data_IF_829640390739
#
_entry.id   IF_829640390739
#
_cell.length_a   1.000
_cell.length_b   1.000
_cell.length_c   1.000
_cell.angle_alpha   90.00
_cell.angle_beta   90.00
_cell.angle_gamma   90.00
#
_symmetry.space_group_name_H-M   'P 1'
#
loop_
_entity.id
_entity.type
_entity.pdbx_description
1 polymer ?
#
# COMPACT_ATOMS: atom_id res chain seq x y z
N UNK A 1 7.03 -21.04 -45.73
CA UNK A 1 6.54 -21.58 -45.54
C UNK A 1 6.53 -21.21 -45.64
N UNK A 2 6.58 -21.41 -44.58
CA UNK A 2 6.33 -22.21 -44.21
C UNK A 2 6.00 -22.22 -43.97
N UNK A 3 6.54 -21.45 -43.43
CA UNK A 3 6.19 -21.86 -43.25
C UNK A 3 6.39 -22.23 -42.87
N UNK A 4 6.63 -21.34 -43.14
CA UNK A 4 6.34 -21.58 -42.02
C UNK A 4 6.63 -21.57 -41.96
N UNK A 5 6.65 -21.52 -41.78
CA UNK A 5 6.36 -22.30 -41.48
C UNK A 5 6.34 -22.33 -40.47
N UNK A 6 6.94 -22.01 -41.56
CA UNK A 6 6.88 -23.00 -40.57
C UNK A 6 6.59 -21.78 -40.16
N UNK A 7 6.26 -22.23 -39.56
CA UNK A 7 6.13 -22.49 -39.21
C UNK A 7 5.50 -21.86 -38.39
N UNK A 8 6.31 -21.80 -38.52
CA UNK A 8 5.84 -22.02 -37.81
C UNK A 8 5.59 -21.82 -37.58
N UNK A 9 5.32 -21.67 -37.62
CA UNK A 9 4.89 -22.35 -36.91
C UNK A 9 4.76 -21.57 -36.34
N UNK A 10 5.22 -21.76 -36.45
CA UNK A 10 4.79 -21.45 -35.87
C UNK A 10 4.85 -20.80 -35.26
N UNK A 11 5.01 -21.13 -35.47
CA UNK A 11 4.33 -20.83 -34.96
C UNK A 11 3.83 -20.64 -33.89
N UNK A 12 3.94 -21.13 -34.04
CA UNK A 12 3.50 -21.08 -33.19
C UNK A 12 3.34 -20.90 -32.32
N UNK A 13 3.44 -21.06 -32.81
CA UNK A 13 3.30 -21.15 -31.70
C UNK A 13 2.94 -20.92 -31.50
N UNK A 14 2.73 -20.92 -31.37
CA UNK A 14 2.64 -20.96 -30.71
C UNK A 14 2.12 -20.51 -30.29
N UNK A 15 2.72 -20.85 -30.39
CA UNK A 15 1.76 -20.81 -29.11
C UNK A 15 1.86 -20.55 -29.03
N UNK A 16 1.66 -20.55 -29.11
CA UNK A 16 0.96 -20.78 -28.67
C UNK A 16 1.05 -20.14 -28.14
N UNK A 17 1.60 -20.98 -27.82
CA UNK A 17 1.03 -20.50 -27.14
C UNK A 17 0.79 -20.59 -26.82
N UNK A 18 0.86 -20.09 -26.76
CA UNK A 18 1.03 -19.73 -26.03
C UNK A 18 -0.04 -19.39 -26.22
N UNK A 19 -0.13 -19.63 -25.48
CA UNK A 19 -0.63 -18.91 -25.24
C UNK A 19 -1.25 -19.04 -24.20
N UNK A 20 -1.65 -18.39 -22.95
CA UNK A 20 -2.24 -18.46 -21.95
C UNK A 20 -1.35 -18.09 -20.17
N UNK A 21 0.07 -18.08 -20.66
CA UNK A 21 1.04 -17.69 -19.85
C UNK A 21 0.94 -16.22 -19.15
N UNK A 22 0.76 -15.52 -19.83
CA UNK A 22 0.50 -14.15 -19.54
C UNK A 22 -0.89 -13.98 -18.20
N UNK A 23 -1.85 -14.95 -18.56
CA UNK A 23 -2.49 -14.96 -17.24
C UNK A 23 -1.96 -15.63 -16.17
N UNK A 24 -0.98 -16.22 -15.80
CA UNK A 24 -0.13 -16.40 -15.24
C UNK A 24 -0.01 -15.49 -14.19
N UNK A 25 1.09 -14.80 -14.78
CA UNK A 25 1.99 -13.97 -14.40
C UNK A 25 0.51 -12.89 -13.70
N UNK A 26 -0.28 -12.31 -14.40
CA UNK A 26 -0.89 -11.27 -14.11
C UNK A 26 -1.10 -11.60 -12.23
N UNK A 27 -1.86 -12.80 -11.52
CA UNK A 27 -2.17 -13.29 -10.91
C UNK A 27 -1.04 -13.15 -9.91
N UNK A 28 0.32 -12.63 -9.78
CA UNK A 28 1.28 -12.87 -8.96
C UNK A 28 1.39 -11.27 -8.82
N UNK A 29 0.92 -10.18 -9.30
CA UNK A 29 1.25 -8.65 -9.04
C UNK A 29 -0.43 -8.36 -8.20
N UNK A 30 -1.28 -9.56 -7.84
CA UNK A 30 -2.11 -9.43 -6.82
C UNK A 30 -1.72 -9.78 -5.40
N UNK A 31 -0.74 -9.10 -4.64
CA UNK A 31 -0.40 -9.28 -3.64
C UNK A 31 -1.06 -8.23 -2.69
N UNK A 32 -1.74 -8.86 -1.68
CA UNK A 32 -2.00 -7.91 -0.08
C UNK A 32 -1.22 -6.88 0.26
N UNK A 33 -1.78 -5.98 0.19
CA UNK A 33 -1.12 -4.97 1.05
C UNK A 33 -0.71 -5.07 2.30
N UNK A 34 0.13 -4.54 2.64
CA UNK A 34 1.25 -4.81 4.51
C UNK A 34 1.53 -3.76 4.55
N UNK A 35 1.83 -3.53 5.80
CA UNK A 35 2.23 -2.34 6.56
C UNK A 35 2.88 -3.03 8.05
N UNK A 36 4.03 -2.45 8.45
CA UNK A 36 4.86 -2.27 9.60
C UNK A 36 5.10 -0.76 9.92
N UNK A 37 4.70 -0.65 11.22
CA UNK A 37 5.30 0.77 12.04
C UNK A 37 6.38 0.28 13.14
N UNK A 38 6.84 1.87 13.27
CA UNK A 38 7.67 1.43 14.55
C UNK A 38 8.53 2.58 14.89
N UNK A 39 8.14 3.18 16.07
CA UNK A 39 7.72 2.47 17.41
C UNK A 39 5.65 2.21 17.39
N UNK A 40 4.97 1.27 17.95
CA UNK A 40 3.84 1.05 18.34
C UNK A 40 3.18 1.87 19.58
N UNK A 41 3.99 2.98 20.24
CA UNK A 41 3.67 3.44 20.93
C UNK A 41 4.31 5.16 21.01
N UNK A 42 4.25 5.90 22.04
CA UNK A 42 5.07 6.64 21.77
C UNK A 42 4.16 7.97 23.37
N UNK A 43 4.97 8.81 23.66
CA UNK A 43 4.68 9.97 24.22
C UNK A 43 3.53 10.52 23.20
N UNK A 44 2.51 11.76 23.86
CA UNK A 44 1.69 12.41 23.45
C UNK A 44 2.87 13.49 23.44
N UNK A 45 3.86 13.76 24.23
CA UNK A 45 4.65 15.17 24.52
C UNK A 45 5.68 14.39 24.68
N UNK A 46 6.84 14.88 23.79
CA UNK A 46 6.64 15.96 22.84
C UNK A 46 6.16 15.05 21.58
N UNK A 47 5.54 14.10 21.37
CA UNK A 47 5.80 13.58 20.11
C UNK A 47 6.82 12.45 19.81
N UNK A 48 6.77 12.11 18.89
CA UNK A 48 7.68 10.99 18.26
C UNK A 48 7.57 10.95 17.16
N UNK A 49 8.78 10.24 16.25
CA UNK A 49 8.21 9.98 14.78
C UNK A 49 7.89 8.49 14.77
N UNK A 50 6.97 7.91 13.40
CA UNK A 50 7.04 6.84 13.10
C UNK A 50 7.28 6.35 11.93
N UNK A 51 8.02 5.33 12.17
CA UNK A 51 8.37 4.63 10.67
C UNK A 51 7.38 3.83 9.89
N UNK A 52 6.97 4.10 8.96
CA UNK A 52 6.19 3.50 8.62
C UNK A 52 6.48 3.11 7.21
N UNK A 53 6.54 1.30 7.07
CA UNK A 53 6.98 0.23 5.72
C UNK A 53 5.59 0.00 5.51
N UNK A 54 5.62 0.14 3.96
CA UNK A 54 4.14 -0.78 3.61
C UNK A 54 4.91 -1.28 1.99
N UNK A 55 3.95 -2.11 1.78
CA UNK A 55 3.98 -2.90 0.37
C UNK A 55 3.05 -3.30 0.20
N UNK A 56 2.68 -3.54 -1.42
CA UNK A 56 1.32 -4.11 -1.85
C UNK A 56 0.93 -2.91 -2.27
N UNK A 57 0.49 -1.86 -2.32
CA UNK A 57 -0.84 -1.04 -3.20
C UNK A 57 -0.33 -0.63 -4.52
N UNK A 58 -0.51 -0.05 -5.28
CA UNK A 58 -0.16 0.62 -6.55
C UNK A 58 0.75 1.20 -6.72
N UNK A 59 1.70 0.55 -8.09
CA UNK A 59 3.20 1.08 -8.26
C UNK A 59 3.27 2.46 -8.30
N UNK A 60 3.99 3.74 -8.10
CA UNK A 60 4.05 4.79 -8.78
C UNK A 60 2.22 5.24 -8.19
N UNK A 61 1.80 5.69 -7.12
CA UNK A 61 0.53 6.08 -6.90
C UNK A 61 1.02 6.73 -5.57
N UNK A 62 -0.22 7.59 -4.94
CA UNK A 62 -0.27 7.63 -3.79
C UNK A 62 -1.04 7.12 -2.87
N UNK A 63 -0.29 6.81 -1.59
CA UNK A 63 -1.41 6.13 -0.45
C UNK A 63 -1.59 7.11 0.71
N UNK A 64 -2.90 7.04 0.77
CA UNK A 64 -2.89 8.17 2.39
C UNK A 64 -3.25 7.54 3.49
N UNK A 65 -2.43 8.11 4.83
CA UNK A 65 -2.48 7.59 5.55
C UNK A 65 -2.78 8.40 6.94
N UNK A 66 -4.45 7.70 7.41
CA UNK A 66 -4.58 8.38 8.36
C UNK A 66 -5.05 7.88 9.74
N UNK A 67 -4.95 8.74 10.66
CA UNK A 67 -4.35 8.36 12.00
C UNK A 67 -6.30 8.48 12.97
N UNK A 68 -6.69 7.10 13.25
CA UNK A 68 -8.44 7.44 13.47
C UNK A 68 -8.09 6.74 14.84
N UNK A 69 -8.86 8.06 15.76
CA UNK A 69 -8.91 7.30 17.17
C UNK A 69 -10.31 7.01 18.06
N UNK A 70 -10.61 6.71 19.05
CA UNK A 70 -11.66 5.84 19.42
C UNK A 70 -12.52 6.50 19.09
N UNK A 71 -12.80 7.93 19.04
CA UNK A 71 -13.84 8.96 18.67
C UNK A 71 -14.22 8.90 17.27
N UNK A 72 -13.47 8.08 16.78
CA UNK A 72 -13.59 8.31 14.93
C UNK A 72 -13.18 9.49 14.24
N UNK A 73 -12.34 10.53 15.26
CA UNK A 73 -12.27 11.42 14.28
C UNK A 73 -10.38 11.06 13.92
N UNK A 74 -10.00 11.72 12.82
CA UNK A 74 -8.78 11.61 12.24
C UNK A 74 -7.89 13.11 12.87
N UNK A 75 -7.46 13.25 13.75
CA UNK A 75 -6.23 14.00 14.13
C UNK A 75 -5.20 14.67 13.38
N UNK A 76 -4.83 13.22 12.34
CA UNK A 76 -3.74 13.20 11.83
C UNK A 76 -3.99 12.44 10.44
N UNK A 77 -3.42 12.90 9.07
CA UNK A 77 -3.48 12.44 7.85
C UNK A 77 -2.23 13.50 7.14
N UNK A 78 -1.64 12.22 6.39
CA UNK A 78 -0.30 12.29 5.84
C UNK A 78 -0.57 11.26 4.28
N UNK A 79 0.55 11.76 3.28
CA UNK A 79 0.41 10.60 2.43
C UNK A 79 1.76 10.54 1.51
N UNK A 80 1.96 9.34 1.35
CA UNK A 80 3.05 9.01 0.94
C UNK A 80 2.98 8.69 -1.01
N UNK A 81 4.26 8.54 -1.60
CA UNK A 81 4.00 8.12 -3.11
C UNK A 81 4.79 6.76 -3.14
N UNK A 82 4.06 5.60 -3.58
CA UNK A 82 4.84 4.13 -4.11
C UNK A 82 5.52 4.15 -4.92
N UNK A 83 6.70 3.67 -4.24
CA UNK A 83 7.59 3.04 -5.60
C UNK A 83 7.13 2.40 -6.46
N UNK A 84 8.28 2.08 -7.79
CA UNK A 84 7.49 0.90 -8.98
C UNK A 84 6.93 -0.13 -8.58
N UNK A 85 7.33 -0.40 -7.44
CA UNK A 85 7.27 -2.05 -6.80
C UNK A 85 5.66 -1.36 -5.83
N UNK A 86 5.20 -0.88 -5.79
CA UNK A 86 4.04 -0.69 -4.63
C UNK A 86 4.07 -0.51 -3.17
N UNK A 87 5.50 0.17 -2.90
CA UNK A 87 5.96 -0.12 -1.74
C UNK A 87 6.25 1.56 -1.64
N UNK A 88 6.66 1.80 0.29
CA UNK A 88 7.61 2.94 0.42
C UNK A 88 8.54 2.71 1.93
N UNK A 89 8.95 3.57 2.91
CA UNK A 89 9.36 3.53 3.76
C UNK A 89 9.36 5.49 3.82
N UNK A 90 8.60 5.91 4.92
CA UNK A 90 8.49 7.23 5.00
C UNK A 90 8.42 7.05 7.02
N UNK A 91 8.55 8.55 7.49
CA UNK A 91 8.75 8.72 8.67
C UNK A 91 7.65 10.01 8.47
N UNK A 92 6.63 9.72 10.36
CA UNK A 92 5.94 10.90 10.07
C UNK A 92 5.94 11.25 11.78
N UNK A 93 5.92 12.42 11.72
CA UNK A 93 5.60 13.04 12.89
C UNK A 93 4.82 12.59 13.95
N UNK A 94 4.36 11.97 14.95
CA UNK A 94 2.91 11.83 15.44
C UNK A 94 2.84 12.81 16.56
N UNK A 95 2.33 14.38 16.44
CA UNK A 95 2.90 15.09 17.45
C UNK A 95 1.27 15.66 18.23
N UNK A 96 1.19 16.10 19.42
CA UNK A 96 0.18 16.66 19.85
C UNK A 96 -1.33 16.10 20.02
N UNK A 97 -1.17 14.71 20.03
CA UNK A 97 -1.98 13.52 20.19
C UNK A 97 -2.70 13.45 20.82
N UNK A 98 -3.78 13.15 21.55
CA UNK A 98 -3.92 12.79 22.91
C UNK A 98 -3.95 11.63 23.44
N UNK A 99 -3.37 11.19 24.00
CA UNK A 99 -4.09 9.73 24.88
C UNK A 99 -4.87 9.10 24.80
N UNK A 100 -4.59 7.94 23.29
CA UNK A 100 -6.07 6.99 23.09
C UNK A 100 -5.02 5.83 22.11
N UNK A 101 -5.68 4.99 21.77
CA UNK A 101 -5.17 3.77 20.96
C UNK A 101 -6.22 4.50 19.74
N UNK A 102 -4.82 4.25 18.26
CA UNK A 102 -5.09 5.04 17.18
C UNK A 102 -4.76 3.79 16.33
N UNK A 103 -5.80 3.81 15.22
CA UNK A 103 -5.63 3.34 13.83
C UNK A 103 -4.63 3.30 12.91
N UNK A 104 -3.91 3.82 11.99
CA UNK A 104 -3.38 4.16 11.16
C UNK A 104 -4.43 2.84 9.75
N UNK A 105 -5.17 3.60 8.93
CA UNK A 105 -5.65 2.86 7.66
C UNK A 105 -5.11 3.69 6.71
N UNK A 106 -4.63 2.90 5.99
CA UNK A 106 -3.85 3.19 5.21
C UNK A 106 -4.67 2.56 3.26
N UNK A 107 -4.78 3.06 2.43
CA UNK A 107 -5.53 2.82 0.99
C UNK A 107 -4.83 3.66 -0.06
N UNK A 108 -4.66 3.43 -1.34
CA UNK A 108 -4.46 3.90 -2.81
C UNK A 108 -5.72 5.67 -2.52
N UNK A 109 -5.24 6.53 -2.71
CA UNK A 109 -5.94 7.37 -3.50
C UNK A 109 -5.06 8.33 -4.72
N UNK A 110 -5.75 7.24 -5.63
CA UNK A 110 -5.21 7.53 -6.94
C UNK A 110 -5.32 8.87 -7.43
N UNK A 111 -6.49 10.00 -7.08
CA UNK A 111 -6.50 11.11 -7.57
C UNK A 111 -6.00 12.29 -6.74
N UNK A 112 -5.07 11.80 -5.58
CA UNK A 112 -4.85 12.38 -4.57
C UNK A 112 -5.31 13.61 -3.90
N UNK A 113 -6.41 13.42 -3.67
CA UNK A 113 -8.00 14.16 -3.36
C UNK A 113 -8.24 14.11 -1.63
N UNK A 114 -7.37 13.50 -1.04
CA UNK A 114 -7.37 13.26 0.03
C UNK A 114 -8.52 12.11 0.83
N UNK A 115 -9.02 11.38 -0.25
CA UNK A 115 -10.01 10.34 0.32
C UNK A 115 -9.41 9.34 -0.45
N UNK A 116 -9.43 7.68 0.29
CA UNK A 116 -9.56 6.43 0.04
C UNK A 116 -10.26 6.08 -1.57
N UNK A 117 -9.53 5.53 -2.74
CA UNK A 117 -10.02 5.20 -3.63
C UNK A 117 -11.25 4.30 -3.51
N UNK A 118 -12.52 4.44 -4.38
CA UNK A 118 -13.74 3.69 -4.14
C UNK A 118 -13.06 1.95 -3.81
N UNK A 119 -13.41 1.57 -3.42
CA UNK A 119 -12.82 -0.08 -3.72
C UNK A 119 -11.57 -1.03 -3.21
N UNK A 120 -10.55 0.61 -2.52
CA UNK A 120 -9.44 0.76 -2.80
C UNK A 120 -9.50 -0.32 -1.10
N UNK A 121 -8.19 -1.42 -1.05
CA UNK A 121 -8.34 -2.28 -0.14
C UNK A 121 -7.46 -1.40 0.90
N UNK A 122 -7.91 -1.00 2.20
CA UNK A 122 -7.29 -0.69 3.38
C UNK A 122 -6.69 -1.59 4.50
N UNK A 123 -5.55 -0.93 4.97
CA UNK A 123 -5.04 -2.09 6.10
C UNK A 123 -4.86 -1.27 6.97
N UNK A 124 -4.93 -1.41 8.56
CA UNK A 124 -4.50 -0.34 9.03
C UNK A 124 -3.44 -1.63 10.03
N UNK A 125 -2.88 -0.79 10.63
CA UNK A 125 -1.84 -0.69 12.24
C UNK A 125 -2.08 -0.22 13.13
N UNK A 126 -1.65 -0.50 14.86
CA UNK A 126 -2.25 -0.49 15.62
C UNK A 126 -1.67 0.94 16.64
N UNK A 127 -1.82 2.08 16.97
CA UNK A 127 -0.62 2.78 18.01
C UNK A 127 -1.23 3.18 19.13
N UNK A 128 -0.35 3.00 20.40
CA UNK A 128 -1.28 3.57 20.86
C UNK A 128 -0.34 4.85 22.22
N UNK A 129 -0.94 5.76 22.44
CA UNK A 129 -0.14 6.89 23.13
C UNK A 129 -0.89 6.79 24.39
N UNK A 130 0.06 7.11 25.64
CA UNK A 130 1.13 6.61 25.80
C UNK A 130 1.68 5.39 25.65
N UNK A 131 3.14 4.78 25.82
CA UNK A 131 3.03 3.30 25.84
C UNK A 131 2.65 2.73 27.57
N UNK A 132 1.88 2.04 27.04
CA UNK A 132 1.34 1.29 27.82
C UNK A 132 2.62 1.18 29.41
#
# INVERSE_FOLDING_TARGET
MYHLRGFAFTTIVFAFGIFGLATISVMSIFAEPKVDISPICGPSEPGFNIVIEANGFKPNNTVDVKFVGSDSKIPLYTKFQTNSTGGFSEVTFADDLKEDKYKLYLADDSNDDGAFDIGAKRIYANITIPCP
#
